data_IF_154369559412
#
_entry.id   IF_154369559412
#
_cell.length_a   1.000
_cell.length_b   1.000
_cell.length_c   1.000
_cell.angle_alpha   90.00
_cell.angle_beta   90.00
_cell.angle_gamma   90.00
#
_symmetry.space_group_name_H-M   'P 1'
#
loop_
_entity.id
_entity.type
_entity.pdbx_description
1 polymer ?
#
# COMPACT_ATOMS: atom_id res chain seq x y z
N UNK A 1 3.97 8.47 -9.93
CA UNK A 1 5.37 7.48 -10.31
C UNK A 1 4.73 6.25 -11.54
N UNK A 2 4.92 5.37 -11.85
CA UNK A 2 4.51 4.06 -12.42
C UNK A 2 5.43 3.47 -12.37
N UNK A 3 5.11 2.33 -12.09
CA UNK A 3 5.97 0.59 -11.50
C UNK A 3 6.02 -0.34 -12.24
N UNK A 4 6.69 -1.59 -12.28
CA UNK A 4 6.83 -2.83 -13.04
C UNK A 4 6.23 -3.56 -12.25
N UNK A 5 4.73 -3.85 -12.43
CA UNK A 5 4.69 -5.04 -11.86
C UNK A 5 4.94 -6.94 -12.14
N UNK A 6 6.00 -7.10 -12.83
CA UNK A 6 6.21 -8.05 -13.26
C UNK A 6 6.90 -8.95 -12.24
N UNK A 7 7.97 -7.84 -11.85
CA UNK A 7 9.12 -9.30 -10.70
C UNK A 7 7.79 -9.90 -9.71
N UNK A 8 6.66 -8.88 -8.99
CA UNK A 8 6.25 -9.18 -7.85
C UNK A 8 5.18 -10.59 -8.73
N UNK A 9 4.70 -9.85 -9.86
CA UNK A 9 4.03 -10.95 -10.38
C UNK A 9 4.19 -12.00 -11.17
N UNK A 10 5.57 -12.17 -11.32
CA UNK A 10 6.84 -13.66 -11.00
C UNK A 10 6.80 -14.15 -10.19
N UNK A 11 6.51 -13.57 -8.99
CA UNK A 11 7.07 -14.00 -7.51
C UNK A 11 5.87 -14.50 -7.39
N UNK A 12 4.91 -14.34 -7.17
CA UNK A 12 3.84 -14.49 -6.88
C UNK A 12 2.84 -15.65 -7.24
N UNK A 13 3.43 -15.42 -9.18
CA UNK A 13 2.89 -16.79 -9.36
C UNK A 13 4.31 -18.25 -9.52
N UNK A 14 4.78 -17.63 -8.54
CA UNK A 14 6.13 -18.79 -8.65
C UNK A 14 5.07 -19.77 -7.24
N UNK A 15 4.73 -18.59 -6.14
CA UNK A 15 4.90 -19.33 -4.82
C UNK A 15 3.92 -19.49 -4.45
N UNK A 16 2.08 -19.11 -5.11
CA UNK A 16 1.25 -18.64 -4.72
C UNK A 16 0.56 -19.88 -4.09
N UNK A 17 0.19 -20.94 -4.77
CA UNK A 17 0.20 -22.53 -4.46
C UNK A 17 0.59 -22.85 -3.00
N UNK A 18 2.20 -22.71 -2.75
CA UNK A 18 2.99 -23.04 -1.73
C UNK A 18 2.37 -21.86 -0.57
N UNK A 19 2.33 -21.06 -0.44
CA UNK A 19 1.53 -19.79 0.40
C UNK A 19 0.53 -20.44 0.79
N UNK A 20 -0.48 -20.48 -0.14
CA UNK A 20 -2.07 -21.06 0.42
C UNK A 20 -1.90 -22.27 1.01
N UNK A 21 -0.89 -23.04 0.78
CA UNK A 21 -0.93 -24.59 1.47
C UNK A 21 0.14 -24.34 2.86
N UNK A 22 0.98 -23.21 3.11
CA UNK A 22 1.80 -23.53 3.97
C UNK A 22 0.72 -21.99 5.52
N UNK A 23 -0.14 -21.54 4.54
CA UNK A 23 -0.63 -20.31 5.67
C UNK A 23 -2.35 -19.98 5.25
N UNK A 24 -2.81 -20.61 4.48
CA UNK A 24 -4.07 -20.97 4.95
C UNK A 24 -4.98 -19.56 3.97
N UNK A 25 -4.02 -18.99 3.43
CA UNK A 25 -4.20 -17.74 2.82
C UNK A 25 -4.01 -17.14 1.63
N UNK A 26 -4.64 -16.52 0.38
CA UNK A 26 -4.33 -16.31 -0.57
C UNK A 26 -2.97 -15.37 -0.67
N UNK A 27 -1.78 -15.38 -1.35
CA UNK A 27 -0.98 -14.46 -1.54
C UNK A 27 -1.34 -13.78 -2.56
N UNK A 28 -1.91 -12.16 -1.44
CA UNK A 28 -2.23 -10.98 -2.96
C UNK A 28 -1.12 -9.91 -3.71
N UNK A 29 -1.36 -9.12 -4.08
CA UNK A 29 -0.56 -7.87 -4.02
C UNK A 29 -0.21 -6.63 -2.95
N UNK A 30 -1.29 -6.70 -2.10
CA UNK A 30 -1.59 -5.71 -1.06
C UNK A 30 -0.43 -6.05 0.17
N UNK A 31 -0.16 -7.63 0.36
CA UNK A 31 0.97 -7.56 1.44
C UNK A 31 2.08 -6.88 0.71
N UNK A 32 2.67 -6.90 -0.65
CA UNK A 32 4.08 -6.44 -0.81
C UNK A 32 3.53 -4.92 -0.34
N UNK A 33 2.65 -4.11 -1.18
CA UNK A 33 2.35 -2.89 -1.04
C UNK A 33 2.46 -2.06 0.09
N UNK A 34 1.56 -2.82 1.12
CA UNK A 34 1.81 -2.62 2.98
C UNK A 34 2.92 -2.89 3.29
N UNK A 35 3.83 -3.82 3.07
CA UNK A 35 4.75 -3.93 3.56
C UNK A 35 6.21 -3.28 3.08
N UNK A 36 6.46 -2.56 1.75
CA UNK A 36 7.10 -1.35 0.98
C UNK A 36 6.75 -0.08 1.81
N UNK A 37 5.19 -0.03 2.14
CA UNK A 37 4.72 1.20 2.38
C UNK A 37 5.32 1.06 4.08
N UNK A 38 5.51 0.03 4.51
CA UNK A 38 5.72 0.16 6.15
C UNK A 38 7.35 0.74 6.16
N UNK A 39 7.82 -0.35 5.39
CA UNK A 39 9.56 -0.08 5.27
C UNK A 39 9.53 1.56 4.85
N UNK A 40 9.11 2.16 4.32
CA UNK A 40 9.43 3.26 3.23
C UNK A 40 9.27 4.29 4.43
N UNK A 41 7.91 4.21 4.98
CA UNK A 41 7.66 4.84 6.38
C UNK A 41 8.59 4.99 7.91
N UNK A 42 9.33 4.24 7.66
CA UNK A 42 10.49 3.91 8.88
C UNK A 42 11.20 4.91 8.17
N UNK A 43 12.05 5.36 6.83
CA UNK A 43 12.78 6.24 6.43
C UNK A 43 12.46 7.46 6.41
N UNK A 44 11.17 7.58 6.18
CA UNK A 44 10.50 8.67 6.20
C UNK A 44 9.45 9.15 6.82
N UNK A 45 9.63 9.30 8.63
CA UNK A 45 8.73 9.73 9.39
C UNK A 45 7.68 11.03 9.33
N UNK A 46 7.89 11.92 8.59
CA UNK A 46 7.07 13.04 8.25
C UNK A 46 5.89 12.58 7.03
N UNK A 47 6.50 11.39 6.88
CA UNK A 47 4.62 11.22 5.86
C UNK A 47 3.94 10.32 7.33
N UNK A 48 4.55 9.58 7.83
CA UNK A 48 3.79 8.85 9.33
C UNK A 48 3.16 9.38 10.38
N UNK A 49 3.72 10.64 9.57
CA UNK A 49 3.28 11.52 10.99
C UNK A 49 1.88 12.21 10.98
N UNK A 50 1.46 13.43 11.84
CA UNK A 50 -0.07 13.83 11.94
C UNK A 50 -0.01 15.17 12.55
N UNK A 51 -0.85 16.26 12.08
CA UNK A 51 -0.31 17.53 12.39
C UNK A 51 -2.11 17.28 13.73
N UNK A 52 -1.63 18.23 14.94
CA UNK A 52 -2.55 17.99 15.59
C UNK A 52 -2.71 19.45 16.78
N UNK A 53 -3.26 20.09 16.39
CA UNK A 53 -3.31 21.63 16.49
C UNK A 53 -2.37 22.15 16.09
N UNK A 54 -1.35 22.80 16.82
CA UNK A 54 -0.01 23.68 16.73
C UNK A 54 1.14 22.59 16.75
N UNK A 55 1.10 21.20 17.10
CA UNK A 55 2.09 20.16 17.20
C UNK A 55 2.21 19.47 15.98
N UNK A 56 3.09 18.72 15.93
CA UNK A 56 3.68 17.22 14.70
C UNK A 56 4.08 16.33 15.89
N UNK A 57 2.48 15.31 15.68
CA UNK A 57 3.13 14.17 16.06
C UNK A 57 3.31 12.83 14.99
N UNK A 58 4.65 12.51 16.03
CA UNK A 58 5.37 11.33 14.54
C UNK A 58 4.57 9.75 15.75
N UNK A 59 4.91 9.34 14.62
CA UNK A 59 4.27 7.87 15.19
C UNK A 59 5.45 7.02 15.11
N UNK A 60 5.50 6.30 15.90
CA UNK A 60 6.53 4.91 16.22
C UNK A 60 6.15 3.44 15.87
N UNK A 61 5.28 3.62 15.28
CA UNK A 61 4.11 2.41 14.86
C UNK A 61 3.82 2.52 13.24
N UNK A 62 3.37 1.77 12.28
CA UNK A 62 2.58 1.75 11.19
C UNK A 62 1.65 1.35 11.12
N UNK A 63 0.03 1.96 11.55
CA UNK A 63 -1.26 1.89 11.39
C UNK A 63 -1.51 1.88 9.94
N UNK A 64 -1.92 1.21 9.42
CA UNK A 64 -2.19 1.19 7.40
C UNK A 64 -3.67 0.92 7.69
N UNK A 65 -4.56 1.83 7.11
CA UNK A 65 -5.75 1.65 7.15
C UNK A 65 -5.92 1.23 5.02
N UNK A 66 -6.74 0.28 4.73
CA UNK A 66 -7.20 -0.39 3.85
C UNK A 66 -8.18 -0.28 2.95
N UNK A 67 -8.37 0.20 2.16
CA UNK A 67 -9.47 0.70 1.81
C UNK A 67 -10.21 -0.75 1.15
N UNK A 68 -11.23 -1.13 1.85
CA UNK A 68 -12.22 -1.84 1.21
C UNK A 68 -13.53 -1.80 0.42
N UNK A 69 -13.61 -2.09 -0.34
CA UNK A 69 -15.30 -2.04 -0.92
C UNK A 69 -15.99 -2.86 -0.30
N UNK A 70 -17.48 -2.31 0.19
CA UNK A 70 -18.60 -2.59 1.04
C UNK A 70 -19.68 -2.47 -0.19
N UNK A 71 -20.98 -3.01 0.04
CA UNK A 71 -22.88 -3.02 -0.73
C UNK A 71 -22.95 -1.42 0.25
N UNK A 72 -22.45 -0.59 1.36
CA UNK A 72 -22.34 0.34 1.89
C UNK A 72 -21.86 1.25 1.35
N UNK A 73 -20.16 1.57 0.53
CA UNK A 73 -19.45 1.96 -0.56
C UNK A 73 -18.22 1.54 0.01
N UNK A 74 -17.58 2.47 0.58
CA UNK A 74 -15.93 2.56 0.74
C UNK A 74 -15.72 2.50 2.39
N UNK A 75 -15.03 1.80 2.91
CA UNK A 75 -14.47 1.38 4.44
C UNK A 75 -13.32 1.35 4.50
N UNK A 76 -12.36 1.74 5.66
CA UNK A 76 -11.04 2.18 5.47
C UNK A 76 -11.01 1.48 7.01
N UNK A 77 -10.73 0.28 7.26
CA UNK A 77 -10.43 -0.71 8.32
C UNK A 77 -8.84 -0.48 8.08
N UNK A 78 -8.07 -0.45 9.87
CA UNK A 78 -6.89 -0.55 9.89
C UNK A 78 -5.70 -1.41 10.09
N UNK A 79 -5.14 -1.99 9.56
CA UNK A 79 -3.98 -3.01 9.82
C UNK A 79 -3.01 -2.24 11.31
N UNK A 80 -3.54 -2.48 12.44
CA UNK A 80 -2.38 -1.98 13.03
C UNK A 80 -1.29 -3.00 13.25
N UNK A 81 0.05 -2.10 13.48
CA UNK A 81 1.31 -2.30 13.80
C UNK A 81 1.71 -2.96 12.66
N UNK A 82 1.41 -3.01 10.96
CA UNK A 82 1.67 -3.97 10.31
C UNK A 82 3.41 -3.72 9.91
N UNK A 83 3.84 -2.64 10.05
CA UNK A 83 5.64 -3.26 9.92
C UNK A 83 5.76 -4.79 10.38
N UNK A 84 5.65 -5.37 11.88
CA UNK A 84 5.64 -6.03 12.26
C UNK A 84 5.03 -7.63 11.64
N UNK A 85 3.96 -7.14 10.32
CA UNK A 85 3.25 -8.16 10.38
C UNK A 85 4.05 -8.92 9.42
N UNK A 86 3.84 -10.38 8.96
CA UNK A 86 4.00 -11.16 7.73
C UNK A 86 3.22 -10.85 6.77
N UNK A 87 3.50 -10.99 5.58
CA UNK A 87 2.67 -11.20 4.30
C UNK A 87 1.25 -11.90 4.56
N UNK A 88 1.87 -13.10 5.08
CA UNK A 88 0.59 -13.70 5.19
C UNK A 88 -0.81 -13.13 6.33
N UNK A 89 -0.46 -12.57 7.40
CA UNK A 89 -1.06 -11.48 8.54
C UNK A 89 -1.06 -10.79 7.68
N UNK A 90 -0.58 -9.96 6.53
CA UNK A 90 -1.14 -8.98 6.18
C UNK A 90 -2.57 -9.26 5.11
N UNK A 91 -2.15 -10.29 4.34
CA UNK A 91 -3.40 -11.25 3.09
C UNK A 91 -4.28 -11.36 4.54
N UNK A 92 -4.26 -12.11 5.53
CA UNK A 92 -5.32 -12.44 6.79
C UNK A 92 -6.11 -11.04 6.83
N UNK A 93 -5.28 -10.47 7.71
CA UNK A 93 -6.03 -9.18 8.01
C UNK A 93 -7.07 -8.32 6.91
N UNK A 94 -6.91 -8.55 5.79
CA UNK A 94 -7.20 -7.39 4.65
C UNK A 94 -8.43 -8.60 4.44
N UNK A 95 -8.03 -10.08 4.64
CA UNK A 95 -9.51 -10.83 4.15
C UNK A 95 -10.36 -11.00 5.17
N UNK A 96 -9.80 -10.80 6.30
CA UNK A 96 -11.15 -10.76 7.44
C UNK A 96 -12.10 -9.18 7.41
N UNK A 97 -11.59 -8.25 7.18
CA UNK A 97 -11.91 -7.02 6.97
C UNK A 97 -12.84 -6.83 5.92
N UNK A 98 -12.39 -7.69 5.14
CA UNK A 98 -13.25 -7.67 3.65
C UNK A 98 -14.49 -8.25 3.67
N UNK A 99 -14.47 -9.63 4.71
CA UNK A 99 -15.22 -10.18 5.16
C UNK A 99 -16.15 -9.29 6.08
N UNK A 100 -15.60 -8.88 6.73
CA UNK A 100 -16.57 -8.12 7.66
C UNK A 100 -17.19 -7.02 7.34
N UNK A 101 -16.52 -6.01 6.32
CA UNK A 101 -17.12 -5.33 5.57
C UNK A 101 -18.26 -5.34 4.74
N UNK A 102 -18.31 -6.56 4.17
CA UNK A 102 -19.53 -7.20 3.25
C UNK A 102 -20.81 -7.58 4.12
N UNK A 103 -20.43 -8.42 5.26
CA UNK A 103 -21.03 -8.40 6.63
C UNK A 103 -21.78 -7.70 7.27
N UNK A 104 -21.48 -5.97 6.94
CA UNK A 104 -21.43 -4.87 8.16
C UNK A 104 -21.04 -5.24 9.37
N UNK A 105 -20.12 -5.72 9.89
CA UNK A 105 -19.13 -6.30 11.25
C UNK A 105 -18.49 -5.29 11.72
N UNK A 106 -18.25 -4.45 11.01
CA UNK A 106 -16.98 -3.59 11.13
C UNK A 106 -17.33 -2.51 12.11
N UNK A 107 -16.79 -2.82 13.49
CA UNK A 107 -16.57 -1.60 14.01
C UNK A 107 -16.16 -0.55 14.15
N UNK A 108 -16.57 0.60 14.83
CA UNK A 108 -16.00 2.07 14.82
C UNK A 108 -14.21 1.56 15.22
N UNK A 109 -13.93 0.61 16.09
CA UNK A 109 -12.59 0.47 16.34
C UNK A 109 -12.07 0.17 15.33
N UNK A 110 -12.22 -0.64 14.41
CA UNK A 110 -11.56 -1.37 13.01
C UNK A 110 -11.45 -0.34 12.45
N UNK A 111 -12.07 0.49 12.13
CA UNK A 111 -11.87 2.12 11.20
C UNK A 111 -11.01 3.26 12.00
N UNK A 112 -10.76 3.86 13.49
CA UNK A 112 -10.50 4.45 14.36
C UNK A 112 -8.84 4.31 14.15
N UNK A 113 -8.16 5.76 13.76
CA UNK A 113 -6.90 5.93 13.96
C UNK A 113 -5.98 5.76 12.42
N UNK A 114 -5.12 4.57 12.51
CA UNK A 114 -4.09 4.78 11.08
C UNK A 114 -3.20 5.99 11.07
N UNK A 115 -2.29 5.68 10.92
CA UNK A 115 -1.32 7.00 10.86
C UNK A 115 -0.55 6.89 8.87
N UNK A 116 -1.41 5.66 8.03
CA UNK A 116 -1.12 5.86 7.00
C UNK A 116 -2.18 5.14 6.10
N UNK A 117 -2.28 5.34 4.44
CA UNK A 117 -3.68 4.51 4.36
C UNK A 117 -3.12 4.30 2.91
N UNK A 118 -3.38 2.85 2.21
CA UNK A 118 -3.25 2.70 0.78
C UNK A 118 -5.08 2.36 0.57
N UNK A 119 -5.28 2.96 -0.86
CA UNK A 119 -6.36 2.77 -1.51
C UNK A 119 -6.06 1.88 -2.65
N UNK A 120 -7.08 1.01 -3.48
CA UNK A 120 -6.76 0.42 -4.42
C UNK A 120 -7.73 0.39 -5.48
N UNK A 121 -7.42 1.41 -6.53
CA UNK A 121 -8.55 2.19 -7.28
C UNK A 121 -8.56 0.91 -8.75
N UNK A 122 -7.63 0.22 -8.85
CA UNK A 122 -6.99 -0.59 -9.94
C UNK A 122 -7.86 -1.77 -10.07
N UNK A 123 -9.04 -2.46 -9.00
CA UNK A 123 -10.15 -3.08 -9.19
C UNK A 123 -10.76 -2.75 -9.65
N UNK A 124 -10.80 -1.61 -10.22
CA UNK A 124 -12.67 -0.93 -10.66
C UNK A 124 -11.90 -0.56 -12.15
N UNK A 125 -10.42 -0.22 -12.56
CA UNK A 125 -10.22 -0.11 -13.98
C UNK A 125 -9.50 1.42 -14.00
N UNK A 126 -9.70 1.98 -12.29
CA UNK A 126 -8.79 2.96 -12.73
C UNK A 126 -7.86 3.81 -13.06
N UNK A 127 -6.64 4.10 -14.11
CA UNK A 127 -5.78 4.18 -14.58
C UNK A 127 -5.22 5.42 -13.72
N UNK A 128 -5.22 6.19 -13.08
CA UNK A 128 -4.72 7.34 -12.52
C UNK A 128 -5.42 8.17 -11.71
N UNK A 129 -5.59 8.15 -10.50
CA UNK A 129 -6.43 9.57 -9.69
C UNK A 129 -5.40 9.91 -8.74
N UNK A 130 -6.44 10.61 -8.33
CA UNK A 130 -5.93 11.64 -7.19
C UNK A 130 -6.36 11.42 -5.64
N UNK A 131 -5.71 10.50 -4.97
CA UNK A 131 -6.47 9.64 -3.60
C UNK A 131 -6.56 10.86 -2.53
N UNK A 132 -7.99 11.21 -2.05
CA UNK A 132 -7.73 12.02 -1.05
C UNK A 132 -7.78 11.44 0.22
N UNK A 133 -6.73 12.43 1.24
CA UNK A 133 -6.38 12.02 2.29
C UNK A 133 -7.28 11.77 3.23
N UNK A 134 -7.13 10.65 4.70
CA UNK A 134 -8.14 10.30 5.29
C UNK A 134 -7.65 10.91 6.77
N UNK A 135 -7.94 12.11 6.88
CA UNK A 135 -7.61 12.93 8.15
C UNK A 135 -7.65 12.10 9.48
N UNK A 136 -7.17 12.02 10.45
CA UNK A 136 -5.63 13.16 10.66
C UNK A 136 -4.49 12.69 9.85
N UNK A 137 -4.54 11.81 9.34
CA UNK A 137 -3.30 11.51 8.30
C UNK A 137 -2.70 12.15 7.33
N UNK A 138 -1.32 12.43 7.00
CA UNK A 138 -0.49 13.46 6.09
C UNK A 138 -0.18 12.61 4.94
N UNK A 139 -0.34 11.64 4.59
CA UNK A 139 -0.62 11.08 3.30
C UNK A 139 -1.23 9.40 2.75
N UNK A 140 -1.81 9.63 1.98
CA UNK A 140 -2.34 8.30 1.35
C UNK A 140 -1.42 7.77 -0.04
N UNK A 141 -1.50 6.56 -0.54
CA UNK A 141 -0.98 6.33 -1.42
C UNK A 141 -2.26 5.66 -2.16
N UNK A 142 -2.16 5.97 -3.72
CA UNK A 142 -3.45 5.45 -4.27
C UNK A 142 -2.50 4.06 -5.51
N UNK A 143 -3.57 3.04 -4.95
CA UNK A 143 -2.61 2.19 -6.43
C UNK A 143 -4.02 1.68 -7.49
N UNK A 144 -3.58 1.79 -8.84
CA UNK A 144 -4.13 1.68 -9.58
C UNK A 144 -4.01 0.23 -10.81
N UNK A 145 -4.90 0.70 -12.06
CA UNK A 145 -4.79 -1.07 -12.64
C UNK A 145 -3.61 -0.96 -13.25
N UNK A 146 -3.10 -2.24 -12.97
CA UNK A 146 -1.86 -2.88 -13.90
C UNK A 146 -2.39 -3.57 -15.39
N UNK A 147 -1.83 -2.44 -16.51
CA UNK A 147 -1.79 -2.63 -17.79
C UNK A 147 -0.61 -3.26 -18.70
N UNK A 148 -0.52 -4.39 -19.23
CA UNK A 148 0.46 -4.37 -20.22
C UNK A 148 0.51 -2.88 -21.02
N UNK A 149 1.71 -2.43 -20.95
CA UNK A 149 2.81 -1.07 -21.91
C UNK A 149 3.47 -1.47 -22.44
N UNK A 150 3.91 -0.56 -23.59
CA UNK A 150 5.40 -0.80 -23.81
C UNK A 150 6.17 0.27 -23.31
N UNK A 151 7.49 -0.13 -22.77
CA UNK A 151 8.64 0.48 -21.93
C UNK A 151 9.81 0.14 -22.46
N UNK A 152 10.74 1.10 -22.44
CA UNK A 152 12.06 0.87 -22.83
C UNK A 152 12.94 0.41 -21.80
N UNK A 153 13.32 -1.14 -22.05
CA UNK A 153 14.37 -1.62 -21.17
C UNK A 153 15.93 -1.97 -21.42
N UNK A 154 16.97 -1.24 -21.31
CA UNK A 154 18.37 -1.37 -22.00
C UNK A 154 18.27 -1.04 -23.31
N UNK A 155 17.52 0.12 -23.92
CA UNK A 155 17.00 0.29 -25.12
C UNK A 155 16.35 -0.11 -26.18
N UNK A 156 15.76 -1.21 -25.48
CA UNK A 156 14.89 -1.90 -26.22
C UNK A 156 13.53 -1.48 -26.12
N UNK A 157 11.99 -2.21 -26.83
CA UNK A 157 11.06 -1.65 -26.63
C UNK A 157 10.67 -3.25 -25.99
N UNK A 158 10.20 -2.89 -24.68
CA UNK A 158 9.19 -4.18 -24.37
C UNK A 158 8.21 -4.20 -23.61
N UNK A 159 7.37 -5.09 -23.62
CA UNK A 159 6.26 -5.24 -23.24
C UNK A 159 5.86 -4.97 -21.49
N UNK A 160 5.30 -4.71 -21.10
CA UNK A 160 5.30 -5.17 -19.12
C UNK A 160 4.12 -4.63 -18.77
N UNK A 161 3.91 -5.34 -17.41
CA UNK A 161 2.86 -5.17 -16.53
C UNK A 161 2.76 -3.35 -15.90
N UNK A 162 2.36 -2.72 -16.15
CA UNK A 162 2.54 -1.78 -15.42
C UNK A 162 1.48 -0.95 -14.73
N UNK A 163 2.33 -0.27 -13.75
CA UNK A 163 0.90 0.10 -12.76
C UNK A 163 1.33 1.55 -12.21
N UNK A 164 0.23 3.00 -12.24
CA UNK A 164 0.56 4.19 -12.05
C UNK A 164 0.06 4.37 -10.44
N UNK A 165 1.06 4.73 -9.65
CA UNK A 165 1.16 5.35 -8.27
C UNK A 165 0.99 6.15 -8.10
N UNK A 166 -0.18 6.89 -7.26
CA UNK A 166 -0.78 8.54 -6.59
C UNK A 166 -0.07 8.16 -5.37
N UNK A 167 0.75 9.46 -4.60
CA UNK A 167 1.16 9.62 -3.41
C UNK A 167 0.13 10.96 -3.33
N UNK A 168 -1.23 10.99 -2.43
CA UNK A 168 -1.36 12.28 -2.11
C UNK A 168 -0.93 12.82 -0.74
N UNK A 169 -0.25 14.17 -0.29
CA UNK A 169 0.18 14.43 1.12
C UNK A 169 0.13 15.99 1.57
N UNK A 170 -0.23 16.01 2.70
CA UNK A 170 -0.12 16.56 3.26
C UNK A 170 1.05 17.91 3.31
N UNK A 171 1.56 19.08 2.07
CA UNK A 171 2.44 20.45 2.41
C UNK A 171 2.55 20.94 3.68
N UNK A 172 1.88 20.81 4.22
CA UNK A 172 2.14 21.89 5.90
C UNK A 172 3.44 20.67 6.73
N UNK A 173 3.22 19.30 6.38
CA UNK A 173 4.29 18.68 7.34
C UNK A 173 5.22 17.65 6.26
N UNK A 174 4.75 17.65 4.95
CA UNK A 174 5.52 16.50 3.90
C UNK A 174 5.79 17.90 2.74
N UNK A 175 7.33 17.61 2.62
CA UNK A 175 7.86 18.36 1.53
C UNK A 175 7.72 17.62 0.45
N UNK A 176 8.18 17.89 -0.86
CA UNK A 176 8.31 17.78 -2.42
C UNK A 176 9.18 16.64 -2.54
N UNK A 177 10.39 16.69 -1.60
CA UNK A 177 11.49 15.88 -1.79
C UNK A 177 11.32 14.82 -1.20
N UNK A 178 10.42 14.60 -0.13
CA UNK A 178 10.29 13.63 1.03
C UNK A 178 9.42 12.76 0.59
N UNK A 179 8.23 13.29 -0.54
CA UNK A 179 7.11 12.88 -0.95
C UNK A 179 7.78 12.03 -2.45
N UNK A 180 8.50 12.15 -3.20
CA UNK A 180 8.71 11.75 -3.98
C UNK A 180 9.54 10.67 -3.67
N UNK A 181 10.69 10.90 -2.98
CA UNK A 181 11.70 10.03 -2.62
C UNK A 181 10.91 8.46 -1.38
N UNK A 182 10.01 8.96 -1.08
CA UNK A 182 8.97 8.22 -0.12
C UNK A 182 8.40 6.83 -1.59
N UNK A 183 7.66 7.51 -2.67
CA UNK A 183 7.21 7.02 -3.30
C UNK A 183 7.92 6.08 -4.40
N UNK A 184 9.16 7.10 -4.86
CA UNK A 184 10.34 5.98 -5.25
C UNK A 184 10.71 4.88 -4.78
N UNK A 185 11.01 4.89 -3.30
CA UNK A 185 10.80 3.82 -2.65
C UNK A 185 9.94 2.65 -2.12
N UNK A 186 8.93 3.32 -2.66
CA UNK A 186 7.68 2.33 -2.91
C UNK A 186 7.99 1.20 -3.95
N UNK A 187 7.98 2.03 -5.31
CA UNK A 187 8.26 1.66 -6.51
C UNK A 187 9.47 0.51 -6.65
N UNK A 188 10.96 0.98 -6.08
CA UNK A 188 11.91 0.10 -5.90
C UNK A 188 11.49 -1.30 -5.25
N UNK A 189 11.09 -1.02 -4.46
CA UNK A 189 10.72 -2.25 -3.50
C UNK A 189 9.57 -3.26 -3.76
N UNK A 190 9.00 -2.63 -4.65
CA UNK A 190 7.71 -3.58 -5.54
C UNK A 190 8.59 -4.00 -6.94
N UNK A 191 9.54 -3.42 -7.50
CA UNK A 191 10.17 -3.85 -8.77
C UNK A 191 11.05 -4.50 -8.52
N UNK A 192 11.59 -4.77 -6.64
CA UNK A 192 12.92 -5.57 -6.47
C UNK A 192 12.24 -6.20 -4.85
N UNK A 193 11.40 -6.70 -4.52
CA UNK A 193 10.74 -7.92 -3.13
C UNK A 193 11.69 -7.84 -2.50
N UNK A 194 13.39 -8.69 -3.46
CA UNK A 194 14.35 -8.81 -2.52
C UNK A 194 14.64 -7.48 -1.54
N UNK A 195 14.65 -6.40 -2.25
CA UNK A 195 15.26 -5.19 -0.95
C UNK A 195 14.52 -4.87 0.15
N UNK A 196 13.89 -5.50 0.20
CA UNK A 196 12.99 -5.34 1.40
C UNK A 196 13.34 -6.40 2.79
N UNK A 197 14.22 -7.47 2.24
CA UNK A 197 14.34 -8.57 2.89
C UNK A 197 15.67 -8.18 3.39
N UNK A 198 16.71 -7.32 2.32
CA UNK A 198 18.29 -6.96 2.11
C UNK A 198 18.53 -5.45 3.07
N UNK A 199 17.31 -5.12 3.82
CA UNK A 199 16.91 -3.44 4.38
C UNK A 199 18.11 -2.37 3.26
N UNK A 200 17.50 -2.84 2.15
CA UNK A 200 18.37 -1.99 0.76
C UNK A 200 17.20 -0.67 0.21
#
# INVERSE_FOLDING_TARGET
NEVNMKPVMDLRNKYKAQFEKTHGVKLGFMSFFVKAATEALKRYPDINASIAGDDIVYHGYCDVGIAVSSDRGLVVPVLRNAEEMSLAGIEQGIGDYAKAAREGKLGVQDMTGGTFTITNGGVFGSLLSTPILNPPQSAILGMHATQERPVVENGEIVIRPMMYLALSYDHRIVDGAGAVTFLKTIKEYIEDPARILLEM
#
